data_IF_512960717270
#
_entry.id   IF_512960717270
#
_cell.length_a   1.000
_cell.length_b   1.000
_cell.length_c   1.000
_cell.angle_alpha   90.00
_cell.angle_beta   90.00
_cell.angle_gamma   90.00
#
_symmetry.space_group_name_H-M   'P 1'
#
loop_
_entity.id
_entity.type
_entity.pdbx_description
1 polymer ?
#
# COMPACT_ATOMS: atom_id res chain seq x y z
N UNK A 1 -8.21 -30.01 -72.35
CA UNK A 1 -8.88 -30.60 -70.85
C UNK A 1 -7.62 -30.65 -70.26
N UNK A 2 -6.77 -31.82 -70.20
CA UNK A 2 -5.76 -31.54 -69.04
C UNK A 2 -5.29 -29.83 -68.18
N UNK A 3 -5.01 -29.07 -69.34
CA UNK A 3 -4.33 -28.12 -68.45
C UNK A 3 -5.47 -27.16 -67.77
N UNK A 4 -6.58 -27.53 -68.03
CA UNK A 4 -8.13 -26.81 -67.33
C UNK A 4 -8.18 -27.23 -66.25
N UNK A 5 -7.92 -28.69 -66.34
CA UNK A 5 -8.25 -29.51 -65.04
C UNK A 5 -7.10 -29.18 -63.93
N UNK A 6 -5.62 -28.82 -64.01
CA UNK A 6 -4.53 -28.48 -63.55
C UNK A 6 -4.73 -27.44 -63.10
N UNK A 7 -5.23 -26.63 -63.93
CA UNK A 7 -6.18 -25.00 -62.91
C UNK A 7 -7.05 -24.97 -62.01
N UNK A 8 -8.04 -26.01 -62.50
CA UNK A 8 -9.06 -26.02 -61.60
C UNK A 8 -8.78 -26.79 -60.24
N UNK A 9 -7.69 -27.27 -59.96
CA UNK A 9 -7.62 -28.19 -59.19
C UNK A 9 -6.27 -27.34 -58.25
N UNK A 10 -5.64 -26.61 -58.80
CA UNK A 10 -5.26 -25.33 -58.12
C UNK A 10 -5.73 -24.59 -57.02
N UNK A 11 -6.98 -23.79 -58.08
CA UNK A 11 -8.08 -23.14 -57.51
C UNK A 11 -8.25 -23.77 -56.71
N UNK A 12 -8.87 -24.40 -56.64
CA UNK A 12 -9.73 -25.49 -55.72
C UNK A 12 -8.41 -25.48 -54.13
N UNK A 13 -7.44 -25.85 -54.23
CA UNK A 13 -6.42 -25.63 -53.10
C UNK A 13 -6.59 -24.42 -52.92
N UNK A 14 -6.08 -23.73 -53.46
CA UNK A 14 -5.86 -21.84 -53.12
C UNK A 14 -7.30 -21.43 -52.23
N UNK A 15 -9.00 -22.40 -52.82
CA UNK A 15 -9.88 -21.66 -52.27
C UNK A 15 -9.98 -22.36 -50.81
N UNK A 16 -9.47 -23.62 -50.47
CA UNK A 16 -9.25 -24.41 -48.91
C UNK A 16 -8.74 -23.85 -48.50
N UNK A 17 -7.28 -23.54 -48.82
CA UNK A 17 -6.00 -22.38 -47.70
C UNK A 17 -6.77 -21.33 -46.88
N UNK A 18 -7.07 -20.69 -47.90
CA UNK A 18 -7.84 -19.37 -47.93
C UNK A 18 -8.78 -19.64 -47.05
N UNK A 19 -9.78 -20.80 -46.76
CA UNK A 19 -11.03 -20.90 -46.08
C UNK A 19 -10.84 -21.40 -44.56
N UNK A 20 -9.58 -22.23 -44.75
CA UNK A 20 -8.68 -22.45 -43.24
C UNK A 20 -8.46 -21.16 -42.49
N UNK A 21 -7.68 -20.78 -43.94
CA UNK A 21 -6.81 -19.21 -42.50
C UNK A 21 -8.21 -18.08 -42.21
N UNK A 22 -9.42 -18.12 -42.77
CA UNK A 22 -10.69 -17.43 -42.05
C UNK A 22 -11.24 -17.85 -41.10
N UNK A 23 -11.25 -19.11 -41.12
CA UNK A 23 -11.55 -19.74 -39.78
C UNK A 23 -10.61 -19.80 -38.49
N UNK A 24 -9.27 -19.88 -39.19
CA UNK A 24 -8.00 -19.95 -37.97
C UNK A 24 -8.07 -17.75 -37.18
N UNK A 25 -8.87 -17.20 -38.45
CA UNK A 25 -8.70 -15.99 -38.12
C UNK A 25 -10.25 -15.08 -37.17
N UNK A 26 -11.23 -15.84 -37.54
CA UNK A 26 -12.54 -16.19 -37.19
C UNK A 26 -12.48 -16.26 -35.52
N UNK A 27 -11.88 -17.56 -34.94
CA UNK A 27 -11.43 -18.46 -34.01
C UNK A 27 -10.66 -17.44 -33.15
N UNK A 28 -9.24 -17.03 -33.71
CA UNK A 28 -8.54 -15.96 -32.65
C UNK A 28 -9.33 -14.82 -32.82
N UNK A 29 -10.27 -13.90 -33.53
CA UNK A 29 -10.86 -12.99 -33.31
C UNK A 29 -11.84 -13.15 -32.34
N UNK A 30 -12.12 -13.67 -32.06
CA UNK A 30 -13.78 -14.28 -31.28
C UNK A 30 -12.85 -14.44 -29.65
N UNK A 31 -11.92 -15.31 -29.93
CA UNK A 31 -11.05 -15.04 -28.60
C UNK A 31 -10.80 -13.82 -27.99
N UNK A 32 -9.67 -13.28 -28.75
CA UNK A 32 -9.48 -11.64 -28.27
C UNK A 32 -10.69 -10.84 -28.22
N UNK A 33 -11.82 -11.03 -28.88
CA UNK A 33 -13.05 -9.96 -27.81
C UNK A 33 -13.09 -10.65 -26.59
N UNK A 34 -13.47 -11.92 -26.40
CA UNK A 34 -13.68 -12.27 -25.48
C UNK A 34 -12.00 -11.93 -24.31
N UNK A 35 -11.62 -12.33 -24.50
CA UNK A 35 -10.51 -11.61 -23.32
C UNK A 35 -10.84 -10.19 -22.97
N UNK A 36 -10.97 -9.34 -24.38
CA UNK A 36 -11.14 -7.75 -23.88
C UNK A 36 -12.09 -7.54 -23.33
N UNK A 37 -12.88 -7.98 -23.00
CA UNK A 37 -14.59 -8.01 -22.86
C UNK A 37 -14.45 -8.71 -21.21
N UNK A 38 -13.55 -9.68 -20.67
CA UNK A 38 -13.52 -10.08 -19.55
C UNK A 38 -12.54 -9.06 -18.85
N UNK A 39 -11.12 -8.65 -19.74
CA UNK A 39 -10.82 -7.16 -19.03
C UNK A 39 -11.17 -6.16 -18.86
N UNK A 40 -12.16 -5.58 -19.49
CA UNK A 40 -13.08 -4.41 -19.22
C UNK A 40 -13.84 -4.47 -18.24
N UNK A 41 -14.33 -6.01 -18.18
CA UNK A 41 -15.36 -6.03 -16.11
C UNK A 41 -14.49 -6.34 -15.66
N UNK A 42 -13.01 -6.79 -15.11
CA UNK A 42 -12.27 -6.95 -14.29
C UNK A 42 -11.73 -5.37 -14.16
N UNK A 43 -11.29 -4.28 -14.97
CA UNK A 43 -11.15 -3.30 -14.73
C UNK A 43 -12.12 -2.55 -13.99
N UNK A 44 -13.75 -2.12 -14.39
CA UNK A 44 -14.59 -1.93 -13.88
C UNK A 44 -14.65 -2.03 -12.64
N UNK A 45 -15.08 -3.77 -12.30
CA UNK A 45 -14.75 -4.22 -10.66
C UNK A 45 -13.70 -3.54 -9.98
N UNK A 46 -12.62 -3.56 -10.25
CA UNK A 46 -11.11 -2.63 -9.86
C UNK A 46 -11.36 -1.18 -9.54
N UNK A 47 -12.08 -0.64 -10.50
CA UNK A 47 -12.04 0.90 -9.87
C UNK A 47 -13.40 0.94 -8.97
N UNK A 48 -14.78 0.59 -8.88
CA UNK A 48 -15.38 0.46 -8.34
C UNK A 48 -14.92 -0.67 -6.43
N UNK A 49 -14.22 -1.23 -6.72
CA UNK A 49 -13.12 -1.99 -5.52
C UNK A 49 -12.16 -0.87 -4.38
N UNK A 50 -11.82 0.01 -5.32
CA UNK A 50 -10.75 1.45 -5.15
C UNK A 50 -11.49 2.12 -4.70
N UNK A 51 -12.88 3.00 -5.60
CA UNK A 51 -13.49 3.88 -4.82
C UNK A 51 -14.23 3.47 -3.22
N UNK A 52 -14.99 2.31 -3.62
CA UNK A 52 -15.76 1.94 -2.27
C UNK A 52 -14.40 1.78 -1.36
N UNK A 53 -13.42 1.25 -1.48
CA UNK A 53 -12.37 1.81 0.06
C UNK A 53 -12.32 3.23 0.52
N UNK A 54 -12.11 3.34 -0.81
CA UNK A 54 -11.91 5.27 -0.62
C UNK A 54 -12.33 5.98 0.16
N UNK A 55 -14.21 5.73 -0.56
CA UNK A 55 -15.15 6.22 -0.01
C UNK A 55 -15.34 6.38 1.52
N UNK A 56 -15.03 4.82 1.74
CA UNK A 56 -15.36 3.60 3.50
C UNK A 56 -14.36 4.60 4.14
N UNK A 57 -12.97 4.37 3.74
CA UNK A 57 -11.99 5.04 4.40
C UNK A 57 -12.37 6.98 4.91
N UNK A 58 -12.83 7.38 3.71
CA UNK A 58 -13.07 8.52 3.78
C UNK A 58 -13.94 9.06 5.29
N UNK A 59 -15.17 8.67 5.17
CA UNK A 59 -15.57 8.63 5.55
C UNK A 59 -15.92 7.82 7.21
N UNK A 60 -15.28 7.45 7.21
CA UNK A 60 -14.58 6.79 8.50
C UNK A 60 -14.02 7.76 9.32
N UNK A 61 -12.75 8.60 8.89
CA UNK A 61 -11.88 9.76 8.68
C UNK A 61 -12.62 10.75 9.12
N UNK A 62 -13.99 11.06 8.57
CA UNK A 62 -14.86 11.97 8.30
C UNK A 62 -15.89 12.14 9.86
N UNK A 63 -16.25 11.21 9.93
CA UNK A 63 -16.43 10.53 11.85
C UNK A 63 -15.77 10.82 12.75
N UNK A 64 -14.55 10.26 12.54
CA UNK A 64 -13.61 10.39 13.58
C UNK A 64 -13.50 11.88 13.72
N UNK A 65 -13.16 13.05 12.94
CA UNK A 65 -12.84 14.14 12.90
C UNK A 65 -13.84 15.09 14.05
N UNK A 66 -15.06 14.51 13.51
CA UNK A 66 -16.28 15.31 14.04
C UNK A 66 -16.73 14.65 15.66
N UNK A 67 -16.29 13.43 15.81
CA UNK A 67 -15.89 12.99 17.14
C UNK A 67 -15.17 13.65 17.86
N UNK A 68 -13.68 13.57 17.76
CA UNK A 68 -12.79 14.58 18.35
C UNK A 68 -12.82 15.93 18.12
N UNK A 69 -13.62 16.62 17.20
CA UNK A 69 -14.20 18.07 17.46
C UNK A 69 -15.11 18.09 18.37
N UNK A 70 -16.12 17.55 18.39
CA UNK A 70 -16.78 17.16 19.43
C UNK A 70 -16.44 17.14 21.33
N UNK A 71 -15.70 15.89 20.80
CA UNK A 71 -14.60 15.98 21.86
C UNK A 71 -13.88 17.25 22.72
N UNK A 72 -13.56 17.64 21.70
CA UNK A 72 -12.34 19.16 21.95
C UNK A 72 -13.32 20.23 22.33
N UNK A 73 -14.53 20.47 21.89
CA UNK A 73 -15.54 21.40 22.02
C UNK A 73 -16.51 21.16 23.49
N UNK A 74 -16.65 19.82 23.98
CA UNK A 74 -16.80 19.66 25.39
C UNK A 74 -15.79 20.02 26.19
N UNK A 75 -14.11 19.83 26.12
CA UNK A 75 -12.72 19.78 26.93
C UNK A 75 -12.77 21.38 27.02
N UNK A 76 -12.71 22.13 25.81
CA UNK A 76 -12.75 23.58 25.88
C UNK A 76 -13.86 24.23 26.79
N UNK A 77 -15.05 24.35 26.78
CA UNK A 77 -16.18 24.25 27.54
C UNK A 77 -15.91 24.09 28.77
N UNK A 78 -15.86 22.95 29.21
CA UNK A 78 -15.17 22.64 30.56
C UNK A 78 -13.97 23.21 31.31
N UNK A 79 -12.89 23.54 30.54
CA UNK A 79 -12.04 24.19 30.99
C UNK A 79 -12.53 25.41 31.13
N UNK A 80 -13.19 26.49 30.75
CA UNK A 80 -13.57 28.15 30.40
C UNK A 80 -14.23 27.75 32.11
N UNK A 81 -15.02 26.51 31.84
CA UNK A 81 -16.09 26.72 33.29
C UNK A 81 -14.96 26.61 34.82
N UNK A 82 -14.07 25.74 34.85
CA UNK A 82 -13.38 25.95 35.48
C UNK A 82 -12.43 27.11 35.81
N UNK A 83 -11.87 27.48 34.85
CA UNK A 83 -10.76 28.76 34.86
C UNK A 83 -11.97 29.71 35.59
N UNK A 84 -12.99 30.04 35.18
CA UNK A 84 -13.75 31.30 35.63
C UNK A 84 -14.35 31.20 36.83
N UNK A 85 -14.05 30.04 37.64
CA UNK A 85 -14.39 29.36 39.35
C UNK A 85 -13.03 29.80 39.93
N UNK A 86 -12.03 29.00 39.70
CA UNK A 86 -10.70 29.37 39.92
C UNK A 86 -9.84 30.45 40.66
N UNK A 87 -10.63 31.68 40.18
CA UNK A 87 -9.95 33.42 40.75
C UNK A 87 -8.51 32.99 40.33
N UNK A 88 -7.59 32.35 38.94
CA UNK A 88 -6.34 32.10 39.25
C UNK A 88 -5.87 33.40 38.32
N UNK A 89 -4.29 34.14 38.55
CA UNK A 89 -4.08 35.46 38.15
C UNK A 89 -3.83 34.86 36.28
N UNK A 90 -4.77 35.46 35.70
CA UNK A 90 -4.28 34.83 34.19
C UNK A 90 -2.83 35.28 33.59
N UNK A 91 -1.88 35.78 34.10
CA UNK A 91 -0.43 35.41 33.60
C UNK A 91 -0.09 34.54 34.67
N UNK A 92 0.09 34.22 35.62
CA UNK A 92 0.36 32.73 35.69
C UNK A 92 -0.14 31.64 35.22
N UNK A 93 -1.70 31.50 34.82
CA UNK A 93 -1.99 30.20 33.73
C UNK A 93 -1.59 30.30 32.43
N UNK A 94 -1.08 31.54 31.88
CA UNK A 94 -0.16 31.46 30.71
C UNK A 94 0.77 30.97 30.63
N UNK A 95 1.48 31.08 31.62
CA UNK A 95 3.11 30.80 31.69
C UNK A 95 3.26 28.96 32.39
N UNK A 96 2.03 28.77 33.05
CA UNK A 96 1.83 27.13 33.26
C UNK A 96 1.46 26.57 31.74
N UNK A 97 0.63 26.83 31.09
CA UNK A 97 0.11 26.15 29.76
C UNK A 97 1.83 26.28 28.49
N UNK A 98 2.07 27.27 28.43
CA UNK A 98 2.96 27.46 27.55
C UNK A 98 4.15 26.16 28.03
N UNK A 99 4.90 26.42 29.55
CA UNK A 99 5.76 25.44 29.95
C UNK A 99 5.36 23.94 29.89
N UNK A 100 3.83 24.06 29.83
CA UNK A 100 2.74 22.40 29.52
C UNK A 100 3.49 22.06 28.08
N UNK A 101 2.95 23.40 27.27
CA UNK A 101 2.81 22.92 25.41
C UNK A 101 4.86 22.36 25.59
N UNK A 102 5.42 23.06 25.87
CA UNK A 102 6.79 22.99 25.88
C UNK A 102 7.05 21.59 25.86
N UNK A 103 6.85 21.46 27.00
CA UNK A 103 6.88 19.90 27.46
C UNK A 103 6.43 18.71 26.92
N UNK A 104 5.24 19.15 26.34
CA UNK A 104 4.52 18.09 25.40
C UNK A 104 5.02 17.76 23.93
N UNK A 105 6.00 19.22 23.41
CA UNK A 105 6.06 19.14 22.33
C UNK A 105 7.57 18.16 22.47
N UNK A 106 8.03 19.07 22.83
CA UNK A 106 9.84 17.72 23.46
C UNK A 106 9.45 16.41 23.70
N UNK A 107 8.46 15.82 24.15
CA UNK A 107 7.86 14.64 24.19
C UNK A 107 7.47 13.91 23.11
N UNK A 108 6.67 14.80 22.75
CA UNK A 108 6.38 14.65 20.71
C UNK A 108 7.06 14.50 20.25
N UNK A 109 7.95 14.91 20.23
CA UNK A 109 9.15 15.15 19.39
C UNK A 109 10.32 13.94 19.67
N UNK A 110 10.33 13.51 20.80
CA UNK A 110 11.64 12.26 20.88
C UNK A 110 10.39 10.80 21.30
N UNK A 111 9.20 10.94 20.98
CA UNK A 111 8.56 9.66 20.50
C UNK A 111 8.87 9.40 19.10
N UNK A 112 8.77 10.73 18.41
CA UNK A 112 8.73 10.66 17.09
C UNK A 112 10.40 10.05 16.76
N UNK A 113 11.19 10.47 17.18
CA UNK A 113 12.63 10.09 17.04
C UNK A 113 12.95 8.25 17.50
N UNK A 114 11.99 8.22 18.61
CA UNK A 114 12.26 6.86 19.31
C UNK A 114 11.60 5.89 18.36
N UNK A 115 10.74 6.14 17.51
CA UNK A 115 9.75 5.63 16.88
C UNK A 115 10.30 5.57 15.45
N UNK A 116 11.10 5.89 14.73
CA UNK A 116 12.02 6.22 13.91
C UNK A 116 13.22 5.57 13.92
N UNK A 117 13.98 5.48 15.24
CA UNK A 117 15.04 4.45 15.66
C UNK A 117 14.77 3.50 15.74
N UNK A 118 13.44 2.68 16.64
CA UNK A 118 13.27 1.12 16.26
C UNK A 118 13.03 1.17 14.92
N UNK A 119 12.38 1.37 14.05
CA UNK A 119 12.24 0.82 12.83
C UNK A 119 13.58 1.28 11.86
N UNK A 120 14.56 1.84 12.09
CA UNK A 120 15.56 1.96 11.38
C UNK A 120 16.34 0.96 11.65
N UNK A 121 16.61 0.56 12.98
CA UNK A 121 17.05 -0.69 13.91
C UNK A 121 16.52 -1.84 13.16
N UNK A 122 15.39 -2.01 13.38
CA UNK A 122 14.39 -3.29 12.73
C UNK A 122 14.74 -3.57 11.44
N UNK A 123 14.73 -2.39 10.37
CA UNK A 123 15.24 -2.61 9.17
C UNK A 123 16.81 -3.22 9.11
N UNK A 124 17.46 -2.63 9.47
CA UNK A 124 19.08 -3.14 9.31
C UNK A 124 19.81 -4.30 9.61
N UNK A 125 18.16 -4.78 11.22
CA UNK A 125 18.46 -5.92 11.55
C UNK A 125 18.13 -7.23 10.25
N UNK A 126 16.81 -7.14 9.62
CA UNK A 126 16.17 -7.59 9.15
C UNK A 126 16.40 -7.59 7.34
N UNK A 127 17.64 -6.89 6.88
CA UNK A 127 18.75 -6.39 5.86
C UNK A 127 19.87 -7.04 5.98
N UNK A 128 20.27 -7.27 7.72
CA UNK A 128 21.62 -7.87 7.84
C UNK A 128 21.44 -9.77 7.46
N UNK A 129 19.43 -9.88 8.11
CA UNK A 129 19.76 -11.19 8.29
C UNK A 129 19.60 -12.11 6.99
N UNK A 130 18.82 -11.15 5.95
CA UNK A 130 18.64 -11.64 4.52
C UNK A 130 20.18 -11.77 3.77
N UNK A 131 21.22 -10.51 4.07
CA UNK A 131 22.66 -10.81 3.44
C UNK A 131 22.79 -12.38 4.04
N UNK A 132 22.93 -12.41 4.96
CA UNK A 132 23.57 -13.46 5.94
C UNK A 132 22.80 -15.10 5.31
N UNK A 133 21.22 -14.90 5.12
CA UNK A 133 21.00 -16.04 4.33
C UNK A 133 21.33 -16.29 3.04
N UNK A 134 21.45 -15.22 1.69
CA UNK A 134 21.89 -15.26 0.40
C UNK A 134 23.31 -15.59 0.62
N UNK A 135 24.47 -15.20 1.47
CA UNK A 135 25.35 -15.90 1.64
C UNK A 135 25.71 -17.09 1.97
N UNK A 136 25.26 -17.54 2.63
CA UNK A 136 24.73 -19.30 2.93
C UNK A 136 24.21 -19.82 1.98
N UNK A 137 23.24 -19.54 1.35
CA UNK A 137 23.00 -19.97 -0.20
C UNK A 137 24.35 -19.97 -0.99
N UNK A 138 24.75 -18.74 -1.23
CA UNK A 138 25.75 -18.95 -1.86
C UNK A 138 27.28 -20.09 -1.82
N UNK A 139 27.14 -20.41 0.11
CA UNK A 139 27.92 -21.78 -0.11
C UNK A 139 27.51 -22.93 -0.02
N UNK A 140 26.05 -22.96 -0.39
CA UNK A 140 25.63 -24.17 -0.47
C UNK A 140 25.13 -25.22 0.98
N UNK A 141 24.93 -23.92 2.16
CA UNK A 141 24.19 -24.20 3.08
C UNK A 141 22.62 -24.05 2.88
N UNK A 142 21.99 -25.06 3.59
CA UNK A 142 20.32 -24.77 3.12
C UNK A 142 20.28 -24.12 4.88
N UNK A 143 19.05 -23.06 4.29
CA UNK A 143 18.13 -23.17 5.49
C UNK A 143 17.93 -23.27 6.17
N UNK A 144 17.39 -24.23 6.34
CA UNK A 144 17.20 -25.35 6.85
C UNK A 144 18.06 -26.42 7.93
N UNK A 145 19.43 -25.87 7.58
CA UNK A 145 20.16 -26.50 8.18
C UNK A 145 20.87 -25.71 9.63
N UNK A 146 19.84 -24.35 9.61
CA UNK A 146 20.28 -23.95 11.19
C UNK A 146 19.23 -24.42 11.70
N UNK A 147 19.78 -24.81 13.18
CA UNK A 147 18.73 -25.44 14.37
C UNK A 147 17.98 -23.94 14.96
N UNK A 148 17.71 -22.81 14.44
CA UNK A 148 17.10 -21.96 15.34
C UNK A 148 16.65 -21.05 13.70
N UNK A 149 15.43 -20.33 13.68
CA UNK A 149 14.74 -19.52 12.97
C UNK A 149 14.94 -17.76 13.23
N UNK A 150 15.82 -17.17 12.61
CA UNK A 150 15.79 -16.19 13.09
C UNK A 150 14.59 -14.71 13.48
N UNK A 151 13.80 -14.60 14.34
CA UNK A 151 13.35 -13.58 14.17
C UNK A 151 13.32 -12.53 13.54
N UNK A 152 12.32 -12.29 12.51
CA UNK A 152 11.81 -11.04 11.59
C UNK A 152 11.29 -9.96 12.46
N UNK A 153 12.11 -8.86 12.66
CA UNK A 153 11.80 -7.69 13.23
C UNK A 153 11.12 -7.20 12.70
N UNK A 154 9.65 -6.98 13.08
CA UNK A 154 8.47 -6.06 12.95
C UNK A 154 8.11 -5.07 13.54
N UNK A 155 8.37 -3.50 13.51
CA UNK A 155 8.08 -2.23 14.27
C UNK A 155 6.45 -2.51 13.84
N UNK A 156 5.39 -3.07 15.27
CA UNK A 156 4.23 -3.24 14.50
C UNK A 156 3.24 -2.06 14.38
N UNK A 157 2.73 -2.02 13.48
CA UNK A 157 1.46 -0.52 13.00
C UNK A 157 2.42 0.40 12.66
N UNK A 158 3.68 0.28 11.79
CA UNK A 158 4.58 1.29 11.39
C UNK A 158 5.03 0.64 10.13
N UNK A 159 4.31 1.44 8.77
CA UNK A 159 4.63 1.38 7.42
C UNK A 159 5.76 2.42 7.73
N UNK A 160 7.07 2.29 7.28
CA UNK A 160 8.05 3.18 7.23
C UNK A 160 7.97 3.52 5.26
N UNK A 161 8.40 4.92 5.05
CA UNK A 161 8.32 5.00 3.44
C UNK A 161 9.48 4.43 3.25
N UNK A 162 9.69 3.88 2.06
CA UNK A 162 10.83 2.93 1.65
C UNK A 162 11.14 4.09 0.73
N UNK A 163 12.83 4.92 1.09
CA UNK A 163 13.20 5.89 0.08
C UNK A 163 13.86 5.26 -0.56
N UNK A 164 13.70 5.96 -2.06
CA UNK A 164 15.06 5.72 -3.04
C UNK A 164 16.08 4.89 -2.60
N UNK A 165 16.23 3.95 -2.77
CA UNK A 165 17.39 2.38 -2.66
C UNK A 165 17.14 2.16 -1.09
N UNK A 166 15.54 2.00 -0.82
CA UNK A 166 15.30 1.05 0.44
C UNK A 166 15.93 1.73 1.96
N UNK A 167 16.24 3.21 2.16
CA UNK A 167 16.27 3.54 3.15
C UNK A 167 15.10 3.99 4.38
N UNK A 168 15.07 3.85 4.96
CA UNK A 168 14.06 4.70 6.30
C UNK A 168 13.90 6.35 6.07
N UNK A 169 12.59 6.73 5.76
CA UNK A 169 12.54 7.74 5.99
C UNK A 169 11.29 8.28 7.07
N UNK A 170 11.68 9.11 7.37
CA UNK A 170 10.05 10.06 8.83
C UNK A 170 9.17 9.71 8.02
N UNK A 171 7.84 8.92 8.57
CA UNK A 171 6.55 9.51 8.04
C UNK A 171 6.31 11.22 7.40
N UNK A 172 6.10 11.13 6.17
CA UNK A 172 5.61 12.44 5.55
C UNK A 172 4.04 13.10 6.15
#
# INVERSE_FOLDING_TARGET
MKIQQARLTSLTSELQDVKWERELLEQSHKKAQLERDELYHKFLEAIQEVQQKCSFKNLLLEKKLASLADILEKRESQLNEVLSLTKVDPTSICMVTRKLEDVLDSKNSAIRDLQYELARTCKAHNDLLRTCEKKLSQFGIPKDSLEFKPLENTARGQSLGAGPAGLVSNPT
#
